data_IF_772786070528
#
_entry.id   IF_772786070528
#
_cell.length_a   1.000
_cell.length_b   1.000
_cell.length_c   1.000
_cell.angle_alpha   90.00
_cell.angle_beta   90.00
_cell.angle_gamma   90.00
#
_symmetry.space_group_name_H-M   'P 1'
#
loop_
_entity.id
_entity.type
_entity.pdbx_description
1 polymer ?
#
# COMPACT_ATOMS: atom_id res chain seq x y z
N UNK A 1 2.28 8.00 -2.52
CA UNK A 1 1.28 7.35 -3.56
C UNK A 1 0.02 7.98 -3.46
N UNK A 2 -1.13 8.27 -4.80
CA UNK A 2 -2.23 8.65 -4.55
C UNK A 2 -2.20 8.13 -6.26
N UNK A 3 -3.91 7.23 -5.54
CA UNK A 3 -4.88 6.43 -6.74
C UNK A 3 -5.98 7.20 -7.44
N UNK A 4 -6.19 7.35 -8.44
CA UNK A 4 -7.45 7.83 -9.26
C UNK A 4 -8.28 7.19 -10.42
N UNK A 5 -9.17 7.32 -10.71
CA UNK A 5 -9.69 6.80 -11.69
C UNK A 5 -9.16 7.26 -13.17
N UNK A 6 -7.85 7.89 -12.94
CA UNK A 6 -7.61 8.10 -14.13
C UNK A 6 -6.35 8.19 -14.78
N UNK A 7 -5.41 7.69 -12.72
CA UNK A 7 -4.07 6.84 -13.30
C UNK A 7 -3.42 6.70 -11.83
N UNK A 8 -1.95 6.90 -11.67
CA UNK A 8 -0.99 7.04 -10.67
C UNK A 8 -0.81 8.04 -10.10
N UNK A 9 -0.49 8.95 -9.35
CA UNK A 9 0.38 9.44 -9.52
C UNK A 9 1.14 9.27 -7.96
N UNK A 10 2.80 10.16 -8.09
CA UNK A 10 3.72 10.03 -7.29
C UNK A 10 3.94 11.49 -6.71
N UNK A 11 3.83 11.93 -5.15
CA UNK A 11 4.02 13.32 -4.39
C UNK A 11 5.16 13.19 -3.81
N UNK A 12 6.02 13.91 -3.82
CA UNK A 12 7.12 14.23 -3.47
C UNK A 12 8.13 14.92 -3.95
N UNK A 13 9.27 15.33 -4.02
CA UNK A 13 10.19 16.48 -4.53
C UNK A 13 10.00 16.70 -5.66
N UNK A 14 9.88 14.99 -6.22
CA UNK A 14 9.71 15.03 -7.91
C UNK A 14 8.38 14.29 -8.41
N UNK A 15 7.48 15.07 -8.22
CA UNK A 15 6.36 14.54 -8.29
C UNK A 15 5.87 14.06 -9.81
N UNK A 16 5.69 13.06 -9.88
CA UNK A 16 4.99 12.03 -11.26
C UNK A 16 3.68 11.46 -11.63
N UNK A 17 2.90 11.74 -12.45
CA UNK A 17 1.86 10.79 -12.80
C UNK A 17 2.30 9.91 -14.08
N UNK A 18 1.22 8.87 -14.13
CA UNK A 18 0.74 8.08 -15.41
C UNK A 18 -1.05 7.93 -15.03
N UNK A 19 -1.04 7.67 -16.49
CA UNK A 19 -2.29 7.30 -16.89
C UNK A 19 -2.41 5.82 -16.79
N UNK A 20 -3.58 4.90 -16.38
CA UNK A 20 -3.58 3.62 -16.22
C UNK A 20 -3.24 3.29 -17.61
N UNK A 21 -3.35 3.77 -18.12
CA UNK A 21 -3.14 3.06 -20.07
C UNK A 21 -1.62 3.25 -20.24
N UNK A 22 -0.79 3.75 -19.30
CA UNK A 22 0.41 4.01 -19.81
C UNK A 22 1.32 3.28 -18.46
N UNK A 23 0.68 2.45 -17.88
CA UNK A 23 1.04 1.71 -16.61
C UNK A 23 1.18 0.17 -16.95
N UNK A 24 2.54 -0.36 -17.09
CA UNK A 24 2.03 -1.97 -17.66
C UNK A 24 2.11 -2.43 -15.97
N UNK A 25 2.82 -2.45 -15.33
CA UNK A 25 3.30 -3.03 -13.84
C UNK A 25 3.47 -1.93 -13.27
N UNK A 26 2.48 -2.23 -11.74
CA UNK A 26 2.64 -1.15 -10.40
C UNK A 26 2.98 -2.34 -9.24
N UNK A 27 4.13 -2.30 -8.74
CA UNK A 27 4.68 -2.92 -7.44
C UNK A 27 5.21 -1.90 -6.38
N UNK A 28 4.46 -2.54 -5.08
CA UNK A 28 4.63 -1.87 -3.81
C UNK A 28 6.08 -3.14 -3.23
N UNK A 29 6.69 -2.93 -2.38
CA UNK A 29 8.02 -3.69 -1.81
C UNK A 29 8.35 -2.55 -0.68
N UNK A 30 8.76 -3.20 0.36
CA UNK A 30 8.97 -2.78 1.77
C UNK A 30 8.46 -2.49 2.75
N UNK A 31 6.78 -2.65 2.36
CA UNK A 31 5.77 -2.60 3.38
C UNK A 31 5.80 -2.94 4.39
N UNK A 32 5.63 -1.96 5.48
CA UNK A 32 5.99 -2.36 6.81
C UNK A 32 5.06 -3.18 7.41
N UNK A 33 5.11 -4.74 6.98
CA UNK A 33 4.18 -5.71 7.57
C UNK A 33 4.59 -6.16 9.15
N UNK A 34 3.99 -6.48 9.98
CA UNK A 34 3.57 -7.09 11.67
C UNK A 34 4.09 -8.47 11.26
N UNK A 35 5.38 -9.01 11.35
CA UNK A 35 5.50 -10.30 11.06
C UNK A 35 5.67 -10.79 12.61
N UNK A 36 4.80 -12.14 12.73
CA UNK A 36 4.70 -12.70 13.82
C UNK A 36 6.08 -13.12 14.75
N UNK A 37 6.95 -13.22 13.78
CA UNK A 37 8.23 -13.16 14.15
C UNK A 37 8.98 -12.41 15.12
N UNK A 38 8.54 -11.20 15.27
CA UNK A 38 8.66 -10.14 16.24
C UNK A 38 8.12 -10.25 17.39
N UNK A 39 6.81 -10.90 17.14
CA UNK A 39 5.82 -11.13 18.93
C UNK A 39 6.58 -12.24 19.52
N UNK A 40 7.16 -13.02 19.02
CA UNK A 40 7.68 -14.03 19.37
C UNK A 40 9.60 -13.67 20.45
N UNK A 41 9.95 -12.93 19.18
CA UNK A 41 11.51 -12.22 19.97
C UNK A 41 11.01 -11.48 20.45
N UNK A 42 10.31 -10.58 20.73
CA UNK A 42 9.87 -9.85 22.09
C UNK A 42 9.73 -10.08 22.85
N UNK A 43 8.92 -11.40 23.43
CA UNK A 43 8.78 -12.16 24.31
C UNK A 43 10.03 -13.02 25.05
N UNK A 44 11.01 -12.92 24.26
CA UNK A 44 12.06 -13.99 25.12
C UNK A 44 13.49 -13.37 24.68
N UNK A 45 13.88 -12.10 24.08
CA UNK A 45 15.09 -10.87 23.78
C UNK A 45 15.06 -9.57 24.30
N UNK A 46 15.78 -9.42 25.46
CA UNK A 46 15.62 -7.85 25.84
C UNK A 46 16.29 -7.30 24.77
N UNK A 47 14.83 -6.32 25.58
CA UNK A 47 14.50 -5.13 25.10
C UNK A 47 15.74 -4.27 24.00
N UNK A 48 16.90 -4.57 23.98
CA UNK A 48 18.45 -3.85 23.51
C UNK A 48 18.33 -4.21 22.38
N UNK A 49 18.19 -5.45 22.16
CA UNK A 49 18.32 -6.18 20.47
C UNK A 49 17.00 -5.63 19.39
N UNK A 50 15.99 -5.30 19.66
CA UNK A 50 15.09 -4.73 19.37
C UNK A 50 14.77 -3.05 19.07
N UNK A 51 15.80 -2.66 19.71
CA UNK A 51 15.79 -1.19 19.72
C UNK A 51 17.10 -0.91 18.29
N UNK A 52 17.50 -1.64 17.87
CA UNK A 52 18.18 -1.16 16.99
C UNK A 52 17.87 -1.47 15.07
N UNK A 53 16.77 -1.49 15.35
CA UNK A 53 15.58 -1.72 13.71
C UNK A 53 14.54 -1.57 14.31
N UNK A 54 14.62 -0.77 15.72
CA UNK A 54 13.07 -0.42 15.49
C UNK A 54 12.48 1.04 14.90
N UNK A 55 11.33 0.76 14.69
CA UNK A 55 10.59 1.65 13.52
C UNK A 55 10.29 2.59 15.39
N UNK A 56 11.13 3.72 14.48
CA UNK A 56 11.05 5.07 15.82
C UNK A 56 9.42 5.78 15.76
N UNK A 57 8.57 5.54 16.86
CA UNK A 57 7.36 5.99 16.60
C UNK A 57 7.39 7.33 16.00
N UNK A 58 6.34 7.78 15.41
CA UNK A 58 6.28 9.02 14.78
C UNK A 58 6.81 9.17 13.76
N UNK A 59 7.75 8.62 13.08
CA UNK A 59 8.02 8.49 11.40
C UNK A 59 7.22 7.24 10.55
N UNK A 60 6.78 8.09 9.46
CA UNK A 60 5.91 6.71 8.70
C UNK A 60 6.51 6.12 7.93
N UNK A 61 6.67 4.78 7.98
CA UNK A 61 7.20 3.62 7.40
C UNK A 61 7.64 4.09 6.03
N UNK A 62 8.97 4.15 5.50
CA UNK A 62 9.31 3.99 4.01
C UNK A 62 8.81 2.84 3.25
N UNK A 63 8.55 2.57 1.76
CA UNK A 63 7.91 1.85 1.46
C UNK A 63 8.61 2.30 -0.24
N UNK A 64 8.94 1.16 -0.78
CA UNK A 64 9.38 1.31 -2.22
C UNK A 64 8.10 1.23 -3.59
N UNK A 65 7.68 2.19 -4.05
CA UNK A 65 6.69 2.19 -5.37
C UNK A 65 7.35 1.63 -6.57
N UNK A 66 7.40 0.64 -7.41
CA UNK A 66 8.11 0.80 -8.52
C UNK A 66 7.19 0.83 -9.79
N UNK A 67 7.06 1.55 -10.41
CA UNK A 67 6.39 1.80 -12.00
C UNK A 67 7.41 1.17 -13.08
N UNK A 68 6.12 0.44 -14.08
CA UNK A 68 6.99 0.24 -15.59
C UNK A 68 5.94 0.24 -16.11
N UNK A 69 6.35 1.06 -17.51
CA UNK A 69 5.81 2.08 -18.10
C UNK A 69 5.18 1.16 -19.22
N UNK A 70 4.24 1.27 -20.36
CA UNK A 70 4.11 0.47 -21.61
C UNK A 70 5.38 0.96 -22.49
N UNK A 71 6.49 2.04 -22.21
CA UNK A 71 7.58 1.64 -23.00
C UNK A 71 8.36 1.12 -22.31
N UNK A 72 8.77 0.26 -21.04
CA UNK A 72 9.58 -0.74 -20.60
C UNK A 72 10.49 0.54 -19.71
N UNK A 73 9.81 1.52 -19.65
CA UNK A 73 10.85 2.09 -18.54
C UNK A 73 10.47 1.56 -16.71
N UNK A 74 11.49 1.62 -15.97
CA UNK A 74 11.35 1.48 -14.53
C UNK A 74 11.56 2.53 -13.96
N UNK A 75 10.56 3.00 -12.98
CA UNK A 75 10.81 4.16 -12.33
C UNK A 75 10.71 3.86 -10.83
N UNK A 76 11.70 3.87 -9.84
CA UNK A 76 11.53 3.27 -8.93
C UNK A 76 10.93 4.69 -7.68
N UNK A 77 10.58 4.73 -6.88
CA UNK A 77 10.08 6.07 -5.86
C UNK A 77 9.95 5.85 -4.40
N UNK A 78 10.41 6.10 -3.36
CA UNK A 78 10.21 6.04 -1.70
C UNK A 78 8.92 6.85 -1.85
N UNK A 79 8.08 6.13 -1.20
CA UNK A 79 6.64 6.60 -0.48
C UNK A 79 6.50 6.35 0.88
N UNK A 80 6.00 6.81 1.64
CA UNK A 80 5.38 6.98 2.79
C UNK A 80 3.96 6.07 3.29
N UNK A 81 4.08 5.27 4.33
CA UNK A 81 2.93 4.26 4.77
C UNK A 81 1.92 5.28 5.04
N UNK A 82 0.80 5.31 4.74
CA UNK A 82 -0.45 5.61 5.17
C UNK A 82 -0.74 5.48 6.17
N UNK A 83 -0.58 3.93 6.69
CA UNK A 83 -1.21 3.36 7.82
C UNK A 83 -0.52 4.19 8.92
N UNK A 84 -1.56 4.29 9.94
CA UNK A 84 -0.61 4.77 11.72
C UNK A 84 0.11 3.35 11.93
N UNK A 85 0.10 1.76 11.79
CA UNK A 85 0.18 0.95 12.17
C UNK A 85 0.93 -0.22 10.55
N UNK A 86 1.93 -0.91 10.98
CA UNK A 86 2.22 -1.95 10.23
C UNK A 86 0.67 -3.04 9.69
N UNK A 87 1.03 -3.15 8.30
CA UNK A 87 0.35 -3.68 7.35
C UNK A 87 0.12 -5.41 7.96
N UNK A 88 -0.63 -5.97 8.10
CA UNK A 88 -0.76 -7.56 7.58
C UNK A 88 -0.22 -8.19 6.38
N UNK A 89 0.41 -8.89 6.32
CA UNK A 89 0.89 -9.91 5.32
C UNK A 89 -0.54 -10.01 3.92
N UNK A 90 -1.98 -9.98 4.70
CA UNK A 90 -2.68 -10.28 4.05
C UNK A 90 -3.10 -8.99 2.83
N UNK A 91 -3.13 -8.05 3.91
CA UNK A 91 -3.09 -6.60 3.51
C UNK A 91 -2.39 -6.02 2.33
N UNK A 92 -1.40 -6.78 2.23
CA UNK A 92 -0.18 -6.56 1.22
C UNK A 92 -0.76 -7.19 0.24
N UNK A 93 -0.61 -8.52 0.17
CA UNK A 93 -1.21 -9.52 -0.72
C UNK A 93 -2.43 -9.02 -1.25
N UNK A 94 -3.69 -8.72 -1.12
CA UNK A 94 -4.94 -7.97 -0.95
C UNK A 94 -4.43 -6.78 -2.13
N UNK A 95 -3.46 -5.96 -1.57
CA UNK A 95 -3.66 -4.66 -2.26
C UNK A 95 -2.41 -4.57 -3.08
N UNK A 96 -1.44 -5.85 -3.41
CA UNK A 96 -0.62 -6.15 -4.25
C UNK A 96 -1.90 -6.29 -5.64
N UNK A 97 -2.29 -7.75 -5.28
CA UNK A 97 -3.63 -8.05 -6.18
C UNK A 97 -4.85 -7.03 -6.75
N UNK A 98 -5.72 -6.30 -5.74
CA UNK A 98 -5.61 -4.89 -6.84
C UNK A 98 -5.01 -3.90 -7.68
N UNK A 99 -4.39 -3.83 -7.02
CA UNK A 99 -3.16 -2.73 -8.36
C UNK A 99 -2.91 -3.85 -9.04
N UNK A 100 -2.72 -4.99 -9.27
CA UNK A 100 -2.97 -5.80 -10.78
C UNK A 100 -3.67 -5.95 -11.20
N UNK A 101 -4.79 -5.93 -11.03
CA UNK A 101 -5.85 -5.66 -11.86
C UNK A 101 -6.24 -4.22 -11.88
N UNK A 102 -6.20 -3.08 -11.48
CA UNK A 102 -6.06 -1.94 -12.06
C UNK A 102 -5.65 -1.42 -13.29
N UNK A 103 -4.08 -2.31 -13.49
CA UNK A 103 -3.15 -2.37 -14.18
C UNK A 103 -3.39 -2.74 -15.37
N UNK A 104 -4.17 -4.11 -14.70
CA UNK A 104 -4.50 -4.81 -16.43
C UNK A 104 -6.29 -4.40 -16.63
N UNK A 105 -6.83 -3.12 -16.18
CA UNK A 105 -8.07 -2.65 -16.72
C UNK A 105 -9.31 -3.81 -16.55
N UNK A 106 -8.88 -4.85 -15.21
CA UNK A 106 -9.94 -5.62 -15.09
C UNK A 106 -10.70 -5.19 -13.97
N UNK A 107 -10.27 -3.75 -13.33
CA UNK A 107 -10.86 -3.10 -12.27
C UNK A 107 -10.68 -1.73 -12.14
N UNK A 108 -11.77 -0.72 -11.90
CA UNK A 108 -11.54 0.50 -11.54
C UNK A 108 -11.31 0.92 -10.16
N UNK A 109 -10.18 1.77 -10.30
CA UNK A 109 -10.65 3.00 -9.06
C UNK A 109 -11.48 3.81 -8.70
N UNK A 110 -12.23 3.73 -9.26
CA UNK A 110 -13.80 4.56 -9.08
C UNK A 110 -14.59 4.25 -7.89
N UNK A 111 -14.35 2.83 -7.79
CA UNK A 111 -14.74 2.26 -7.00
C UNK A 111 -13.94 2.74 -5.80
N UNK A 112 -12.91 3.21 -5.40
CA UNK A 112 -12.40 3.10 -3.99
C UNK A 112 -12.54 4.76 -3.67
N UNK A 113 -12.91 5.60 -4.60
CA UNK A 113 -13.44 7.09 -4.71
C UNK A 113 -14.91 6.75 -4.32
N UNK A 114 -15.67 5.91 -4.80
CA UNK A 114 -17.27 5.94 -4.36
C UNK A 114 -17.34 5.38 -2.99
N UNK A 115 -16.60 4.82 -2.36
CA UNK A 115 -16.79 4.23 -0.85
C UNK A 115 -15.89 5.11 -0.38
N UNK A 116 -14.90 5.61 -0.38
CA UNK A 116 -14.35 6.95 0.32
C UNK A 116 -15.46 8.04 0.90
N UNK A 117 -16.26 8.15 -0.43
CA UNK A 117 -17.58 9.16 -0.18
C UNK A 117 -18.15 8.49 0.85
N UNK A 118 -18.59 7.09 0.92
CA UNK A 118 -19.60 6.59 1.66
C UNK A 118 -19.16 6.73 3.41
N UNK A 119 -17.77 6.35 3.46
CA UNK A 119 -17.23 6.33 4.82
C UNK A 119 -17.39 7.80 5.27
N UNK A 120 -17.35 7.65 6.40
CA UNK A 120 -16.99 8.89 7.20
C UNK A 120 -15.74 9.27 7.53
N UNK A 121 -15.60 10.63 6.70
CA UNK A 121 -13.96 11.21 7.02
C UNK A 121 -13.59 10.88 8.58
N UNK A 122 -12.37 10.35 8.59
CA UNK A 122 -11.91 10.32 9.86
C UNK A 122 -11.83 8.93 11.01
N UNK A 123 -12.92 7.82 10.30
CA UNK A 123 -12.72 6.27 10.59
C UNK A 123 -11.60 5.86 10.07
N UNK A 124 -10.86 5.64 11.57
CA UNK A 124 -9.66 4.34 11.36
C UNK A 124 -9.67 2.92 11.51
N UNK A 125 -10.13 2.36 10.04
CA UNK A 125 -10.31 1.08 9.95
C UNK A 125 -9.34 0.23 10.31
N UNK A 126 -9.49 -0.67 11.49
CA UNK A 126 -8.82 -1.94 11.63
C UNK A 126 -8.35 -2.79 10.85
N UNK A 127 -7.26 -3.57 10.85
CA UNK A 127 -6.08 -4.42 10.00
C UNK A 127 -7.30 -5.70 9.16
N UNK A 128 -8.39 -5.99 10.26
CA UNK A 128 -10.39 -7.02 9.46
C UNK A 128 -10.57 -6.16 9.21
N UNK A 129 -11.00 -4.95 9.48
CA UNK A 129 -12.06 -4.30 8.11
C UNK A 129 -11.29 -3.76 7.15
N UNK A 130 -10.15 -3.83 7.02
CA UNK A 130 -9.13 -2.82 6.07
C UNK A 130 -9.32 -4.66 4.55
N UNK A 131 -9.16 -5.80 5.48
CA UNK A 131 -8.53 -6.65 4.58
C UNK A 131 -10.09 -6.84 4.09
N UNK A 132 -11.32 -7.13 4.93
CA UNK A 132 -13.03 -7.21 4.54
C UNK A 132 -13.63 -6.52 3.09
N UNK A 133 -12.51 -5.02 3.32
CA UNK A 133 -12.94 -3.89 2.34
C UNK A 133 -12.39 -4.54 0.79
N UNK A 134 -10.71 -4.47 0.87
CA UNK A 134 -10.11 -4.94 -0.06
C UNK A 134 -10.39 -6.38 -0.67
N UNK A 135 -10.77 -7.34 0.03
CA UNK A 135 -11.70 -8.91 -0.26
C UNK A 135 -12.98 -8.88 -0.87
N UNK A 136 -14.03 -7.21 -0.63
CA UNK A 136 -15.01 -7.39 -1.54
C UNK A 136 -14.79 -6.51 -2.75
N UNK A 137 -13.71 -5.22 -2.91
CA UNK A 137 -13.10 -4.81 -4.25
C UNK A 137 -12.37 -6.06 -5.15
N UNK A 138 -11.85 -7.14 -4.95
CA UNK A 138 -11.54 -8.04 -5.39
C UNK A 138 -12.97 -9.00 -5.40
N UNK A 139 -13.90 -9.42 -4.84
CA UNK A 139 -14.55 -10.16 -5.39
C UNK A 139 -15.97 -9.52 -6.41
N UNK A 140 -15.77 -8.24 -6.27
CA UNK A 140 -16.71 -7.07 -7.17
C UNK A 140 -16.26 -7.28 -8.59
N UNK A 141 -15.46 -7.78 -9.19
CA UNK A 141 -14.33 -7.95 -10.62
C UNK A 141 -15.38 -9.46 -11.24
#
# INVERSE_FOLDING_TARGET
MLLSPVGVRITGPAPQAWRWSAVMDLQVTDAPVRSTLVRWAARGLSVAAAALDAWVPGSPAEMTVAITTMQGERIESPVFSGAATAYTQREVDLSLGLLARFTRGESSPAALTTWWDDVQPGEVLRSREREAVLEGWLGMA
#
